data_IF_741466963872
#
_entry.id   IF_741466963872
#
_cell.length_a   1.000
_cell.length_b   1.000
_cell.length_c   1.000
_cell.angle_alpha   90.00
_cell.angle_beta   90.00
_cell.angle_gamma   90.00
#
_symmetry.space_group_name_H-M   'P 1'
#
loop_
_entity.id
_entity.type
_entity.pdbx_description
1 polymer ?
#
# COMPACT_ATOMS: atom_id res chain seq x y z
N UNK A 1 -46.44 4.27 -2.13
CA UNK A 1 -45.69 5.55 -1.98
C UNK A 1 -44.08 5.39 -2.14
N UNK A 2 -43.86 6.26 -3.54
CA UNK A 2 -41.95 6.19 -3.74
C UNK A 2 -41.39 6.69 -3.24
N UNK A 3 -40.55 7.12 -1.83
CA UNK A 3 -39.62 8.51 -1.27
C UNK A 3 -38.93 8.63 -2.81
N UNK A 4 -39.12 10.20 -2.97
CA UNK A 4 -38.13 10.45 -3.98
C UNK A 4 -36.77 11.13 -3.35
N UNK A 5 -35.99 10.43 -3.35
CA UNK A 5 -34.37 10.26 -2.97
C UNK A 5 -33.79 12.17 -3.34
N UNK A 6 -34.05 13.32 -2.52
CA UNK A 6 -33.27 14.82 -3.43
C UNK A 6 -32.02 14.39 -2.83
N UNK A 7 -31.41 14.51 -3.75
CA UNK A 7 -29.86 15.12 -3.69
C UNK A 7 -29.73 16.97 -3.74
N UNK A 8 -28.96 17.32 -2.75
CA UNK A 8 -28.78 18.71 -2.63
C UNK A 8 -27.73 18.91 -2.94
N UNK A 9 -27.21 20.06 -3.98
CA UNK A 9 -26.40 20.36 -4.24
C UNK A 9 -26.16 22.24 -4.11
N UNK A 10 -24.80 22.08 -3.50
CA UNK A 10 -24.69 23.81 -3.17
C UNK A 10 -24.29 24.43 -3.91
N UNK A 11 -24.43 25.31 -4.94
CA UNK A 11 -24.15 26.27 -5.97
C UNK A 11 -23.77 27.60 -5.70
N UNK A 12 -23.00 28.02 -5.62
CA UNK A 12 -22.11 29.76 -5.06
C UNK A 12 -22.89 30.71 -6.41
N UNK A 13 -24.12 31.87 -6.09
CA UNK A 13 -24.57 32.72 -7.21
C UNK A 13 -23.79 33.62 -7.01
N UNK A 14 -23.09 34.06 -8.09
CA UNK A 14 -21.99 35.28 -8.47
C UNK A 14 -22.39 36.97 -7.80
N UNK A 15 -24.18 36.65 -7.69
CA UNK A 15 -24.68 38.32 -7.87
C UNK A 15 -25.47 38.25 -6.40
N UNK A 16 -25.81 37.39 -5.55
CA UNK A 16 -26.21 37.69 -4.32
C UNK A 16 -25.29 36.94 -3.05
N UNK A 17 -25.53 37.84 -1.92
CA UNK A 17 -24.90 37.04 -1.03
C UNK A 17 -25.62 35.84 0.10
N UNK A 18 -26.97 35.57 -0.66
CA UNK A 18 -27.49 34.50 -0.04
C UNK A 18 -28.13 32.97 -0.93
N UNK A 19 -27.24 31.89 0.25
CA UNK A 19 -27.00 30.84 -0.59
C UNK A 19 -28.47 30.17 -0.99
N UNK A 20 -28.89 30.38 -2.40
CA UNK A 20 -29.54 29.62 -3.37
C UNK A 20 -29.36 28.10 -3.09
N UNK A 21 -30.16 27.46 -2.90
CA UNK A 21 -30.20 25.79 -2.60
C UNK A 21 -30.86 25.32 -4.11
N UNK A 22 -30.02 24.98 -4.73
CA UNK A 22 -30.44 24.06 -5.90
C UNK A 22 -30.39 23.12 -5.84
N UNK A 23 -31.28 22.08 -5.91
CA UNK A 23 -31.56 20.94 -6.21
C UNK A 23 -31.51 20.17 -7.23
N UNK A 24 -30.59 19.84 -7.55
CA UNK A 24 -30.48 19.02 -8.66
C UNK A 24 -30.58 17.32 -9.00
N UNK A 25 -32.11 17.53 -9.83
CA UNK A 25 -32.34 15.97 -9.93
C UNK A 25 -31.70 15.48 -10.67
N UNK A 26 -30.53 14.52 -10.68
CA UNK A 26 -30.51 12.95 -11.19
C UNK A 26 -31.80 12.16 -11.40
N UNK A 27 -31.67 12.19 -12.83
CA UNK A 27 -33.22 11.72 -13.04
C UNK A 27 -32.91 9.93 -13.01
N UNK A 28 -33.16 9.19 -12.77
CA UNK A 28 -33.30 7.73 -12.80
C UNK A 28 -32.30 6.91 -13.29
N UNK A 29 -32.35 7.68 -14.89
CA UNK A 29 -31.57 6.98 -16.02
C UNK A 29 -29.74 7.73 -15.81
N UNK A 30 -29.67 8.65 -15.04
CA UNK A 30 -28.74 8.98 -15.01
C UNK A 30 -27.88 8.51 -13.31
N UNK A 31 -28.29 8.59 -13.02
CA UNK A 31 -27.85 7.68 -11.12
C UNK A 31 -27.64 6.14 -12.08
N UNK A 32 -28.16 5.35 -13.49
CA UNK A 32 -27.67 4.21 -13.17
C UNK A 32 -26.39 4.37 -14.39
N UNK A 33 -26.57 5.33 -14.81
CA UNK A 33 -25.24 5.45 -15.92
C UNK A 33 -23.99 5.39 -15.08
N UNK A 34 -24.10 6.29 -13.69
CA UNK A 34 -23.29 6.49 -13.23
C UNK A 34 -22.74 5.19 -12.00
N UNK A 35 -23.78 4.62 -11.78
CA UNK A 35 -23.60 3.01 -11.41
C UNK A 35 -22.99 2.09 -12.22
N UNK A 36 -23.37 2.08 -13.41
CA UNK A 36 -22.27 0.85 -14.24
C UNK A 36 -21.08 2.08 -14.49
N UNK A 37 -21.05 2.91 -14.49
CA UNK A 37 -19.22 3.58 -14.47
C UNK A 37 -18.74 3.06 -13.30
N UNK A 38 -19.02 3.76 -12.11
CA UNK A 38 -18.49 2.88 -10.85
C UNK A 38 -18.42 1.24 -10.83
N UNK A 39 -19.09 0.36 -11.11
CA UNK A 39 -18.77 -0.69 -10.81
C UNK A 39 -17.84 -0.94 -11.99
N UNK A 40 -18.02 -0.44 -13.26
CA UNK A 40 -16.36 -0.75 -14.23
C UNK A 40 -15.13 -0.33 -13.38
N UNK A 41 -15.23 0.89 -13.26
CA UNK A 41 -13.96 1.55 -12.84
C UNK A 41 -13.48 1.01 -11.50
N UNK A 42 -14.45 0.73 -10.85
CA UNK A 42 -13.94 0.19 -9.77
C UNK A 42 -13.02 -1.31 -9.69
N UNK A 43 -14.09 -1.92 -10.51
CA UNK A 43 -13.43 -3.14 -10.80
C UNK A 43 -12.04 -3.14 -11.79
N UNK A 44 -11.80 -2.30 -12.46
CA UNK A 44 -10.29 -1.93 -12.70
C UNK A 44 -9.43 -1.10 -11.66
N UNK A 45 -9.79 -0.84 -10.67
CA UNK A 45 -8.90 -0.38 -9.92
C UNK A 45 -8.64 -1.55 -8.72
N UNK A 46 -9.15 -2.20 -8.72
CA UNK A 46 -8.52 -3.64 -8.07
C UNK A 46 -7.22 -3.58 -7.97
N UNK A 47 -6.48 -3.76 -9.28
CA UNK A 47 -4.84 -4.06 -9.67
C UNK A 47 -4.22 -3.03 -9.15
N UNK A 48 -4.20 -1.87 -8.58
CA UNK A 48 -3.31 -1.20 -8.07
C UNK A 48 -3.39 -1.37 -6.46
N UNK A 49 -2.36 -1.52 -6.40
CA UNK A 49 -2.17 -2.03 -4.82
C UNK A 49 -2.07 -0.61 -3.81
N UNK A 50 -2.99 -0.52 -3.07
CA UNK A 50 -2.75 0.73 -1.85
C UNK A 50 -3.54 -0.02 -1.02
N UNK A 51 -3.87 -0.86 -0.57
CA UNK A 51 -4.94 -1.45 0.41
C UNK A 51 -4.69 -2.98 0.17
N UNK A 52 -4.44 -3.57 1.40
CA UNK A 52 -5.19 -5.26 1.78
C UNK A 52 -6.98 -4.99 1.48
N UNK A 53 -7.31 -5.56 0.30
CA UNK A 53 -8.81 -5.55 0.39
C UNK A 53 -9.14 -6.83 0.98
N UNK A 54 -10.02 -6.52 1.96
CA UNK A 54 -10.77 -7.07 2.79
C UNK A 54 -11.40 -8.15 1.30
N UNK A 55 -11.09 -9.56 1.37
CA UNK A 55 -11.61 -10.43 0.24
C UNK A 55 -13.05 -10.92 0.70
N UNK A 56 -13.59 -10.10 1.48
CA UNK A 56 -15.04 -10.66 1.47
C UNK A 56 -16.19 -9.87 0.34
N UNK A 57 -16.25 -10.84 -0.26
CA UNK A 57 -17.61 -11.31 -1.73
C UNK A 57 -18.93 -11.61 -0.82
N UNK A 58 -19.88 -10.64 -0.67
CA UNK A 58 -21.24 -11.43 -0.66
C UNK A 58 -22.27 -10.09 -0.86
N UNK A 59 -22.58 -10.87 -1.90
CA UNK A 59 -23.65 -10.54 -2.73
C UNK A 59 -25.14 -10.44 -1.80
N UNK A 60 -25.84 -9.76 -1.68
CA UNK A 60 -27.17 -9.72 -1.49
C UNK A 60 -28.05 -10.92 -2.21
N UNK A 61 -28.37 -11.75 -2.03
CA UNK A 61 -29.36 -12.51 -2.68
C UNK A 61 -30.44 -12.61 -1.75
N UNK A 62 -30.78 -12.29 -0.74
CA UNK A 62 -31.76 -12.76 0.20
C UNK A 62 -32.50 -11.84 0.52
N UNK A 63 -32.81 -10.62 0.12
CA UNK A 63 -33.21 -9.38 0.13
C UNK A 63 -32.96 -8.77 1.73
N UNK A 64 -31.76 -9.38 2.51
CA UNK A 64 -31.37 -8.85 3.73
C UNK A 64 -30.72 -7.12 3.60
N UNK A 65 -30.24 -6.87 4.92
CA UNK A 65 -29.46 -5.62 5.16
C UNK A 65 -28.08 -5.78 4.76
N UNK A 66 -27.28 -5.12 3.64
CA UNK A 66 -25.92 -4.74 3.56
C UNK A 66 -25.86 -5.40 2.33
N UNK A 67 -25.09 -5.14 1.43
CA UNK A 67 -24.01 -5.84 0.31
C UNK A 67 -22.81 -5.27 0.26
N UNK A 68 -21.47 -6.63 0.49
CA UNK A 68 -20.15 -6.17 0.26
C UNK A 68 -19.39 -6.38 -0.88
N UNK A 69 -20.29 -6.50 -2.24
CA UNK A 69 -19.72 -6.83 -3.45
C UNK A 69 -19.75 -5.60 -4.41
N UNK A 70 -18.83 -5.21 -4.72
CA UNK A 70 -18.92 -4.36 -6.22
C UNK A 70 -18.69 -3.01 -5.44
N UNK A 71 -18.33 -1.87 -4.67
CA UNK A 71 -18.58 -0.60 -4.31
C UNK A 71 -17.26 -0.06 -4.07
N UNK A 72 -16.45 -0.45 -4.67
CA UNK A 72 -15.25 0.25 -4.91
C UNK A 72 -14.37 0.58 -3.82
N UNK A 73 -15.03 -0.03 -2.48
CA UNK A 73 -14.48 0.72 -0.70
C UNK A 73 -13.74 0.05 -0.94
N UNK A 74 -12.04 0.10 -0.16
CA UNK A 74 -10.86 -0.53 0.01
C UNK A 74 -10.54 0.19 1.70
N UNK A 75 -9.97 -0.63 2.53
CA UNK A 75 -9.53 -0.51 3.69
C UNK A 75 -7.21 -0.04 3.40
N UNK A 76 -7.52 1.04 4.28
CA UNK A 76 -6.29 1.18 4.20
C UNK A 76 -5.94 1.45 5.61
N UNK A 77 -4.94 0.83 5.81
CA UNK A 77 -3.80 1.07 7.46
C UNK A 77 -3.10 2.00 7.68
N UNK A 78 -3.34 2.69 8.74
CA UNK A 78 -2.39 3.86 9.01
C UNK A 78 -1.33 3.30 9.65
N UNK A 79 -0.40 4.16 10.01
CA UNK A 79 0.74 3.67 11.21
C UNK A 79 0.43 3.04 11.98
N UNK A 80 -0.42 4.22 13.00
CA UNK A 80 -1.06 3.45 14.35
C UNK A 80 -2.03 2.43 14.38
N UNK A 81 -2.05 1.90 13.23
CA UNK A 81 -3.05 -0.01 12.85
C UNK A 81 -4.30 0.43 12.89
N UNK A 82 -4.55 1.95 12.70
CA UNK A 82 -6.05 2.65 12.48
C UNK A 82 -6.49 2.21 10.94
N UNK A 83 -7.47 1.64 10.68
CA UNK A 83 -7.70 1.10 9.55
C UNK A 83 -8.91 2.02 8.66
N UNK A 84 -8.68 2.93 7.63
CA UNK A 84 -8.96 4.26 6.81
C UNK A 84 -10.10 3.36 5.92
N UNK A 85 -11.15 4.00 5.51
CA UNK A 85 -12.18 3.52 3.96
C UNK A 85 -12.20 4.45 3.26
N UNK A 86 -11.77 4.21 1.72
CA UNK A 86 -11.23 4.95 0.85
C UNK A 86 -12.61 4.12 -0.23
N UNK A 87 -12.83 5.23 -1.11
CA UNK A 87 -13.55 5.20 -2.74
C UNK A 87 -12.11 5.26 -3.24
N UNK A 88 -11.92 4.24 -4.26
CA UNK A 88 -10.96 3.37 -4.55
C UNK A 88 -11.52 3.18 -6.29
N UNK A 89 -10.98 4.15 -7.14
CA UNK A 89 -11.62 4.17 -8.58
C UNK A 89 -10.53 4.61 -9.51
N UNK A 90 -11.32 4.26 -10.73
CA UNK A 90 -10.26 5.06 -11.83
C UNK A 90 -11.37 6.36 -12.40
N UNK A 91 -10.49 7.36 -12.32
CA UNK A 91 -11.49 8.38 -13.18
C UNK A 91 -11.74 7.73 -14.62
N UNK A 92 -10.77 6.94 -15.38
CA UNK A 92 -11.02 6.52 -16.64
C UNK A 92 -10.48 5.04 -16.29
N UNK A 93 -10.70 3.95 -17.55
CA UNK A 93 -9.94 3.03 -17.94
C UNK A 93 -9.67 3.14 -19.11
N UNK A 94 -9.71 4.44 -19.94
CA UNK A 94 -9.24 4.50 -21.33
C UNK A 94 -8.09 4.89 -21.17
N UNK A 95 -7.26 4.50 -21.93
CA UNK A 95 -5.72 4.63 -21.64
C UNK A 95 -4.89 4.30 -23.31
N UNK A 96 -4.29 5.12 -23.57
CA UNK A 96 -3.20 5.27 -24.78
C UNK A 96 -2.53 4.18 -24.90
N UNK A 97 -1.76 3.66 -23.40
CA UNK A 97 -0.70 2.75 -23.60
C UNK A 97 -1.08 1.07 -23.37
N UNK A 98 -0.04 0.44 -24.11
CA UNK A 98 -0.31 -0.50 -24.07
C UNK A 98 1.07 -1.58 -22.92
N UNK A 99 0.79 -1.44 -21.65
CA UNK A 99 1.46 -2.28 -20.51
C UNK A 99 0.87 -3.32 -20.55
N UNK A 100 1.86 -4.21 -20.93
CA UNK A 100 1.87 -6.10 -20.82
C UNK A 100 1.10 -6.19 -19.66
N UNK A 101 1.24 -5.82 -18.53
CA UNK A 101 0.51 -6.19 -17.35
C UNK A 101 -0.46 -5.23 -16.99
N UNK A 102 -1.32 -4.72 -17.62
CA UNK A 102 -2.32 -3.78 -17.05
C UNK A 102 -3.87 -4.19 -17.98
N UNK A 103 -4.88 -4.17 -16.88
CA UNK A 103 -6.34 -4.66 -17.49
C UNK A 103 -6.71 -3.73 -18.29
N UNK A 104 -6.56 -2.24 -18.29
CA UNK A 104 -6.83 -1.50 -18.75
C UNK A 104 -5.66 -0.93 -20.28
N UNK A 105 -4.92 -1.68 -20.80
CA UNK A 105 -4.22 -1.32 -21.75
C UNK A 105 -4.86 -1.19 -22.95
N UNK A 106 -4.47 -0.40 -24.10
CA UNK A 106 -5.06 0.03 -25.17
C UNK A 106 -5.47 -1.23 -26.04
N UNK A 107 -4.63 -2.33 -25.94
CA UNK A 107 -5.16 -3.37 -26.62
C UNK A 107 -6.19 -4.55 -26.22
N UNK A 108 -6.94 -4.39 -24.69
CA UNK A 108 -7.56 -5.01 -24.05
C UNK A 108 -9.11 -4.71 -24.76
N UNK A 109 -9.75 -6.10 -25.01
CA UNK A 109 -11.10 -5.93 -25.04
C UNK A 109 -11.95 -6.11 -23.67
N UNK A 110 -11.85 -4.72 -23.10
CA UNK A 110 -12.91 -4.33 -22.06
C UNK A 110 -13.66 -3.51 -21.83
N UNK A 111 -14.56 -3.92 -21.31
CA UNK A 111 -16.05 -2.04 -21.55
C UNK A 111 -15.10 -0.63 -20.73
N UNK A 112 -15.11 -0.20 -21.38
CA UNK A 112 -14.44 1.40 -21.21
C UNK A 112 -15.69 2.34 -20.73
N UNK A 113 -14.90 2.70 -19.61
CA UNK A 113 -15.54 4.27 -18.80
C UNK A 113 -14.81 5.38 -18.66
N UNK A 114 -15.61 6.30 -18.42
CA UNK A 114 -14.78 7.38 -17.75
C UNK A 114 -15.96 8.35 -17.23
N UNK A 115 -15.32 9.01 -16.10
CA UNK A 115 -16.11 9.72 -15.28
C UNK A 115 -16.15 11.11 -15.45
N UNK A 116 -16.92 12.23 -15.22
CA UNK A 116 -16.75 13.78 -15.10
C UNK A 116 -15.92 14.20 -13.92
N UNK A 117 -15.59 14.97 -13.58
CA UNK A 117 -15.10 15.93 -12.73
C UNK A 117 -16.33 15.95 -11.52
N UNK A 118 -17.22 16.17 -11.66
CA UNK A 118 -18.35 16.31 -11.06
C UNK A 118 -18.82 14.98 -10.62
N UNK A 119 -18.88 13.89 -11.38
CA UNK A 119 -19.72 12.36 -11.22
C UNK A 119 -18.59 12.35 -10.22
N UNK A 120 -16.86 12.47 -9.68
CA UNK A 120 -16.29 11.69 -9.25
C UNK A 120 -16.54 12.42 -7.59
N UNK A 121 -16.20 13.64 -7.76
CA UNK A 121 -16.93 14.71 -6.38
C UNK A 121 -18.43 14.50 -5.93
N UNK A 122 -19.21 14.39 -6.55
CA UNK A 122 -20.85 14.03 -6.18
C UNK A 122 -20.61 12.49 -5.44
N UNK A 123 -20.17 11.45 -6.04
CA UNK A 123 -19.69 10.09 -5.40
C UNK A 123 -18.68 10.40 -3.96
N UNK A 124 -17.87 10.82 -4.20
CA UNK A 124 -16.62 11.01 -2.84
C UNK A 124 -17.67 11.65 -1.91
N UNK A 125 -18.40 13.03 -2.18
CA UNK A 125 -19.32 13.97 -1.32
C UNK A 125 -20.23 13.10 -0.80
N UNK A 126 -21.40 12.12 -1.08
CA UNK A 126 -22.25 11.54 -1.19
C UNK A 126 -22.04 10.07 -0.18
N UNK A 127 -20.58 9.21 -0.74
CA UNK A 127 -19.82 8.00 -0.15
C UNK A 127 -19.81 9.07 1.40
N UNK A 128 -18.87 9.95 1.35
CA UNK A 128 -18.38 10.41 2.43
C UNK A 128 -19.65 10.98 3.76
N UNK A 129 -20.71 11.42 3.51
CA UNK A 129 -22.13 11.74 3.66
C UNK A 129 -22.66 10.57 4.67
N UNK A 130 -22.33 9.62 3.87
CA UNK A 130 -23.51 8.53 4.35
C UNK A 130 -22.45 7.90 5.43
N UNK A 131 -21.59 7.71 5.54
CA UNK A 131 -20.18 7.39 6.55
C UNK A 131 -19.30 6.09 5.75
N UNK A 132 -19.97 5.96 4.30
CA UNK A 132 -19.13 4.78 3.96
C UNK A 132 -17.67 4.93 3.90
N UNK A 133 -17.03 5.88 3.32
CA UNK A 133 -16.05 6.22 3.56
C UNK A 133 -15.46 7.36 4.38
N UNK A 134 -14.03 7.34 4.77
CA UNK A 134 -13.11 8.09 4.72
C UNK A 134 -12.76 9.13 4.21
N UNK A 135 -12.29 9.06 2.67
CA UNK A 135 -11.56 9.95 1.89
C UNK A 135 -11.72 9.22 0.62
N UNK A 136 -11.11 9.50 -0.34
CA UNK A 136 -10.63 8.84 -1.78
C UNK A 136 -9.49 8.38 -2.32
N UNK A 137 -9.42 7.32 -3.27
CA UNK A 137 -7.99 7.08 -3.81
C UNK A 137 -8.84 7.09 -4.84
N UNK A 138 -7.64 7.75 -6.06
CA UNK A 138 -8.32 8.36 -7.31
C UNK A 138 -7.09 8.41 -8.31
N UNK A 139 -7.07 7.14 -9.20
CA UNK A 139 -6.04 6.85 -10.17
C UNK A 139 -6.94 7.29 -11.50
N UNK A 140 -6.12 6.55 -12.78
CA UNK A 140 -6.76 6.63 -14.06
C UNK A 140 -5.97 6.49 -14.83
N UNK A 141 -6.52 5.63 -16.12
CA UNK A 141 -6.02 5.07 -17.41
C UNK A 141 -5.16 6.66 -17.89
N UNK A 142 -4.18 6.91 -18.80
CA UNK A 142 -4.14 7.93 -19.38
C UNK A 142 -4.22 8.15 -20.81
N UNK A 143 -5.42 9.21 -20.62
CA UNK A 143 -6.34 9.86 -21.75
C UNK A 143 -5.80 10.87 -22.84
N UNK A 144 -5.77 11.04 -24.15
CA UNK A 144 -5.04 12.22 -24.62
C UNK A 144 -3.34 11.98 -24.57
N UNK A 145 -3.41 12.40 -23.14
CA UNK A 145 -1.86 12.75 -22.52
C UNK A 145 -1.66 13.21 -20.99
N UNK A 146 -0.74 13.22 -20.20
CA UNK A 146 0.12 12.89 -19.33
C UNK A 146 -0.80 14.07 -18.81
N UNK A 147 -0.95 15.42 -19.21
CA UNK A 147 -0.98 16.79 -18.64
C UNK A 147 -2.69 16.73 -18.57
N UNK A 148 -3.38 16.60 -19.74
CA UNK A 148 -4.78 16.41 -19.90
C UNK A 148 -5.44 15.37 -18.75
N UNK A 149 -4.72 14.41 -18.33
CA UNK A 149 -5.02 13.21 -17.51
C UNK A 149 -4.99 13.82 -16.07
N UNK A 150 -4.33 14.21 -16.24
CA UNK A 150 -3.79 15.09 -14.57
C UNK A 150 -4.24 16.04 -14.05
N UNK A 151 -4.45 16.96 -14.66
CA UNK A 151 -5.35 18.25 -14.91
C UNK A 151 -6.94 17.85 -14.47
N UNK A 152 -7.24 16.65 -14.77
CA UNK A 152 -8.45 16.32 -14.54
C UNK A 152 -8.81 15.44 -12.61
N UNK A 153 -7.47 14.77 -12.61
CA UNK A 153 -7.22 14.75 -11.05
C UNK A 153 -7.36 15.42 -9.92
N UNK A 154 -6.35 16.71 -10.94
CA UNK A 154 -6.39 18.04 -9.57
C UNK A 154 -7.49 18.88 -9.66
N UNK A 155 -8.42 18.61 -10.76
CA UNK A 155 -9.55 19.23 -10.70
C UNK A 155 -10.61 18.86 -9.69
N UNK A 156 -10.55 17.67 -9.26
CA UNK A 156 -11.24 16.66 -8.20
C UNK A 156 -10.92 17.07 -7.24
N UNK A 157 -9.28 16.71 -6.54
CA UNK A 157 -8.82 17.30 -5.34
C UNK A 157 -9.33 18.62 -4.68
N UNK A 158 -8.63 19.38 -5.96
CA UNK A 158 -9.49 21.36 -5.84
C UNK A 158 -10.68 21.56 -5.86
N UNK A 159 -12.06 21.07 -6.55
CA UNK A 159 -13.06 21.02 -6.31
C UNK A 159 -13.68 20.48 -5.12
N UNK A 160 -13.24 19.03 -4.40
CA UNK A 160 -13.17 18.75 -3.31
C UNK A 160 -12.97 20.15 -2.11
N UNK A 161 -11.74 20.42 -2.05
CA UNK A 161 -11.19 21.02 -1.54
C UNK A 161 -11.62 22.43 -1.14
N UNK A 162 -12.28 23.03 -1.79
CA UNK A 162 -12.26 24.62 -2.28
C UNK A 162 -13.64 24.68 -2.25
N UNK A 163 -14.31 24.05 -2.97
CA UNK A 163 -15.49 24.22 -3.47
C UNK A 163 -16.71 23.76 -1.85
N UNK A 164 -16.34 21.95 -1.79
CA UNK A 164 -16.89 21.34 -0.69
C UNK A 164 -16.52 21.58 0.90
N UNK A 165 -15.37 21.85 1.22
CA UNK A 165 -14.83 22.06 2.00
C UNK A 165 -14.66 20.61 2.56
N UNK A 166 -14.32 19.58 1.78
CA UNK A 166 -13.56 19.01 1.93
C UNK A 166 -12.43 18.45 2.97
N UNK A 167 -12.52 17.35 4.04
CA UNK A 167 -11.54 17.18 5.31
C UNK A 167 -10.96 15.86 5.11
N UNK A 168 -11.70 15.37 4.15
CA UNK A 168 -11.49 13.63 4.32
C UNK A 168 -9.83 13.45 3.60
N UNK A 169 -9.46 12.43 3.87
CA UNK A 169 -7.88 11.79 3.19
C UNK A 169 -8.64 11.96 2.00
N UNK A 170 -7.46 11.91 0.63
CA UNK A 170 -7.34 12.10 -0.77
C UNK A 170 -6.10 12.08 -1.16
N UNK A 171 -5.79 10.80 -1.39
CA UNK A 171 -4.92 10.24 -2.46
C UNK A 171 -4.75 10.07 -4.48
N UNK A 172 -3.95 10.75 -4.46
CA UNK A 172 -4.21 10.55 -6.59
C UNK A 172 -2.83 10.05 -6.66
N UNK A 173 -3.05 9.43 -7.57
CA UNK A 173 -1.98 8.53 -8.53
C UNK A 173 -1.55 9.57 -9.71
N UNK A 174 -0.47 10.04 -9.20
CA UNK A 174 0.25 11.19 -10.50
C UNK A 174 0.50 10.03 -11.68
N UNK A 175 0.30 11.00 -12.95
CA UNK A 175 0.59 10.47 -14.06
C UNK A 175 2.22 10.53 -14.52
N UNK A 176 2.46 9.42 -14.75
CA UNK A 176 3.95 9.55 -15.69
C UNK A 176 4.52 10.77 -16.63
N UNK A 177 4.70 11.59 -16.56
CA UNK A 177 5.11 12.30 -17.07
C UNK A 177 4.71 13.90 -17.27
N UNK A 178 3.53 14.12 -16.24
CA UNK A 178 3.17 14.84 -16.18
C UNK A 178 3.67 16.53 -15.31
N UNK A 179 3.59 17.62 -15.85
CA UNK A 179 4.15 18.84 -15.74
C UNK A 179 4.42 19.16 -14.67
N UNK A 180 5.27 19.93 -14.02
CA UNK A 180 5.70 19.94 -12.57
C UNK A 180 4.43 21.23 -12.13
N UNK A 181 4.68 21.83 -13.06
CA UNK A 181 3.04 22.69 -12.27
C UNK A 181 1.97 22.03 -11.70
N UNK A 182 1.41 20.79 -12.44
CA UNK A 182 0.35 20.39 -12.47
C UNK A 182 0.56 19.27 -10.70
N UNK A 183 1.89 18.74 -10.93
CA UNK A 183 2.60 17.86 -9.81
C UNK A 183 2.20 18.59 -8.40
N UNK A 184 2.56 20.12 -8.34
CA UNK A 184 2.50 20.89 -7.58
C UNK A 184 1.41 21.41 -6.85
N UNK A 185 0.33 21.56 -8.04
CA UNK A 185 -1.10 22.15 -7.75
C UNK A 185 -2.04 20.94 -7.59
N UNK A 186 -1.37 19.55 -7.56
CA UNK A 186 -1.65 18.30 -6.88
C UNK A 186 -1.63 18.36 -5.04
N UNK A 187 -0.21 18.51 -4.87
CA UNK A 187 0.89 18.48 -3.86
C UNK A 187 -0.21 19.57 -3.05
N UNK A 188 -1.08 20.59 -3.08
CA UNK A 188 -1.73 21.59 -2.67
C UNK A 188 -3.14 20.93 -2.07
N UNK A 189 -3.60 20.43 -3.10
CA UNK A 189 -4.69 19.63 -1.99
C UNK A 189 -4.94 18.07 -2.23
N UNK A 190 -3.98 17.37 -2.44
CA UNK A 190 -3.64 16.24 -2.07
C UNK A 190 -3.17 15.45 -0.56
N UNK A 191 -3.25 14.60 0.22
CA UNK A 191 -2.53 14.47 1.14
C UNK A 191 -1.44 13.70 1.03
N UNK A 192 -1.88 12.59 -0.54
CA UNK A 192 -0.66 11.90 -1.12
C UNK A 192 -0.52 11.97 -1.86
N UNK A 193 0.52 11.80 -2.37
CA UNK A 193 0.76 11.22 -4.47
C UNK A 193 1.55 10.28 -4.28
N UNK A 194 1.43 9.09 -5.22
CA UNK A 194 2.03 8.20 -5.71
C UNK A 194 1.86 8.29 -7.12
N UNK A 195 3.60 8.28 -7.51
CA UNK A 195 4.31 8.08 -8.65
C UNK A 195 4.48 6.41 -8.80
N UNK A 196 4.01 6.09 -9.60
CA UNK A 196 4.26 4.11 -9.87
C UNK A 196 5.49 3.81 -10.40
N UNK A 197 6.22 3.10 -9.61
CA UNK A 197 7.71 2.91 -10.94
C UNK A 197 7.83 1.47 -11.15
N UNK A 198 6.13 0.86 -10.87
CA UNK A 198 5.53 0.08 -11.59
C UNK A 198 6.93 -1.64 -12.11
N UNK A 199 7.91 -1.85 -12.37
CA UNK A 199 9.33 -2.58 -12.93
C UNK A 199 10.60 -2.17 -11.75
N UNK A 200 11.07 -3.09 -11.46
CA UNK A 200 12.28 -2.56 -10.82
C UNK A 200 13.69 -2.29 -11.75
N UNK A 201 13.64 -2.35 -13.04
CA UNK A 201 14.79 -2.04 -13.72
C UNK A 201 14.03 -1.12 -14.97
N UNK A 202 15.11 -0.44 -15.71
CA UNK A 202 13.83 0.20 -17.20
C UNK A 202 13.92 -0.41 -18.49
N UNK A 203 15.15 -1.23 -18.20
CA UNK A 203 15.27 -2.07 -19.24
C UNK A 203 13.98 -3.01 -19.27
N UNK A 204 13.49 -3.98 -18.08
CA UNK A 204 12.34 -4.75 -17.95
C UNK A 204 11.33 -3.62 -18.10
N UNK A 205 11.19 -2.35 -18.00
CA UNK A 205 10.00 -1.37 -17.82
C UNK A 205 9.66 -1.10 -19.05
N UNK A 206 10.86 -0.84 -20.11
CA UNK A 206 10.77 -0.55 -21.66
C UNK A 206 9.95 -1.74 -22.32
N UNK A 207 10.51 -3.41 -22.06
CA UNK A 207 10.00 -4.31 -22.67
C UNK A 207 8.55 -4.32 -22.26
N UNK A 208 8.03 -4.36 -20.99
CA UNK A 208 6.28 -4.54 -20.99
C UNK A 208 5.78 -3.40 -20.81
N UNK A 209 6.41 -2.01 -20.85
CA UNK A 209 5.57 -1.18 -21.01
C UNK A 209 6.38 -0.06 -22.25
N UNK A 210 6.45 -0.46 -23.18
CA UNK A 210 7.58 0.63 -23.95
C UNK A 210 7.12 1.73 -24.01
N UNK A 211 5.80 2.36 -24.19
CA UNK A 211 5.32 4.00 -23.86
C UNK A 211 6.23 4.82 -22.31
N UNK A 212 6.67 3.87 -21.12
CA UNK A 212 6.77 4.32 -20.27
C UNK A 212 8.58 4.18 -20.32
N UNK A 213 9.41 5.61 -19.42
CA UNK A 213 10.27 5.56 -19.06
C UNK A 213 10.98 6.09 -17.66
N UNK A 214 12.00 5.39 -17.25
CA UNK A 214 12.41 6.17 -15.66
C UNK A 214 12.22 7.40 -15.59
N UNK A 215 12.43 8.18 -16.33
CA UNK A 215 12.86 9.51 -16.40
C UNK A 215 11.19 10.44 -15.81
N UNK A 216 10.29 9.56 -16.67
CA UNK A 216 8.88 10.26 -16.62
C UNK A 216 8.30 9.81 -14.76
N UNK A 217 9.50 8.94 -14.46
CA UNK A 217 8.72 8.48 -13.25
C UNK A 217 9.59 9.30 -11.97
N UNK A 218 10.94 8.86 -12.01
CA UNK A 218 11.75 9.42 -10.75
C UNK A 218 11.89 10.74 -10.77
N UNK A 219 11.66 11.93 -12.01
CA UNK A 219 12.19 13.00 -12.10
C UNK A 219 10.48 13.57 -11.39
N UNK A 220 9.43 13.15 -11.39
CA UNK A 220 8.29 13.81 -10.51
C UNK A 220 8.68 13.40 -8.91
N UNK A 221 9.14 12.19 -8.77
CA UNK A 221 9.37 11.78 -7.39
C UNK A 221 10.36 12.88 -6.69
N UNK A 222 11.19 13.14 -7.70
CA UNK A 222 12.64 14.18 -7.18
C UNK A 222 12.21 15.06 -6.39
N UNK A 223 11.26 15.87 -7.70
CA UNK A 223 10.52 17.01 -7.75
C UNK A 223 9.41 17.14 -5.88
N UNK A 224 8.57 16.22 -6.21
CA UNK A 224 7.84 16.23 -4.67
C UNK A 224 8.02 15.84 -4.07
N UNK A 225 9.88 15.48 -3.72
CA UNK A 225 10.25 15.28 -2.40
C UNK A 225 10.95 16.65 -2.06
N UNK A 226 11.86 17.32 -3.13
CA UNK A 226 12.28 18.80 -3.01
C UNK A 226 11.15 19.72 -2.59
N UNK A 227 9.96 19.89 -3.25
CA UNK A 227 9.26 20.43 -3.03
C UNK A 227 8.41 20.61 -1.58
N UNK A 228 8.59 19.22 -1.19
CA UNK A 228 7.92 18.60 0.35
C UNK A 228 8.76 19.61 1.65
N UNK A 229 10.54 19.42 1.20
CA UNK A 229 10.95 19.48 1.79
C UNK A 229 11.26 21.44 2.12
N UNK A 230 10.93 22.02 0.75
CA UNK A 230 10.92 23.43 1.39
C UNK A 230 9.28 24.26 1.85
N UNK A 231 8.50 23.23 1.46
CA UNK A 231 7.23 23.67 2.35
C UNK A 231 7.63 22.87 3.78
N UNK A 232 8.14 22.26 4.34
CA UNK A 232 8.48 22.19 5.80
C UNK A 232 9.40 23.23 6.13
N UNK A 233 10.41 23.41 5.29
CA UNK A 233 11.36 24.41 6.02
C UNK A 233 10.15 25.69 5.95
N UNK A 234 9.81 26.33 5.10
CA UNK A 234 8.56 27.40 4.90
C UNK A 234 7.99 27.82 6.04
N UNK A 235 7.68 26.68 6.82
CA UNK A 235 6.54 26.19 7.81
C UNK A 235 7.38 26.65 9.10
N UNK A 236 8.64 26.37 8.68
CA UNK A 236 9.26 27.02 10.18
C UNK A 236 9.16 28.74 10.67
N UNK A 237 9.02 29.29 9.01
CA UNK A 237 9.56 30.58 8.94
C UNK A 237 8.05 31.13 8.71
N UNK A 238 6.73 30.65 8.09
CA UNK A 238 5.76 31.08 7.58
C UNK A 238 5.21 30.64 8.26
N UNK A 239 3.94 30.89 8.85
CA UNK A 239 2.34 29.97 9.72
C UNK A 239 1.74 30.05 8.68
N UNK A 240 2.06 31.03 7.81
CA UNK A 240 0.39 30.68 6.53
C UNK A 240 0.65 30.12 5.14
N UNK A 241 2.22 29.41 5.69
CA UNK A 241 2.68 28.13 4.67
C UNK A 241 1.34 27.32 4.46
N UNK A 242 0.90 26.47 3.11
CA UNK A 242 -0.03 25.66 3.20
C UNK A 242 0.82 24.69 3.49
N UNK A 243 0.29 23.47 3.83
CA UNK A 243 0.08 22.26 3.60
C UNK A 243 0.45 21.61 2.26
N UNK A 244 1.57 20.88 2.21
CA UNK A 244 2.12 19.85 0.99
C UNK A 244 2.22 18.24 1.16
N UNK A 245 1.43 17.63 -0.01
CA UNK A 245 1.70 16.50 0.58
C UNK A 245 1.76 16.39 2.02
N UNK A 246 0.87 16.49 3.05
CA UNK A 246 1.07 15.65 4.48
C UNK A 246 1.32 14.67 5.24
N UNK A 247 0.55 13.58 4.03
CA UNK A 247 0.87 12.13 4.22
C UNK A 247 2.04 11.56 2.87
N UNK A 248 3.06 12.23 2.45
CA UNK A 248 4.10 12.21 1.49
C UNK A 248 3.54 11.55 0.22
N UNK A 249 4.56 11.42 -0.15
CA UNK A 249 4.64 10.46 -1.35
C UNK A 249 4.98 8.97 -1.12
N UNK A 250 4.65 8.17 -2.19
CA UNK A 250 4.19 6.79 -2.16
C UNK A 250 4.36 6.06 -3.45
N UNK A 251 4.78 4.80 -3.72
CA UNK A 251 5.57 4.15 -5.15
C UNK A 251 4.29 2.76 -4.72
N UNK A 252 4.19 2.46 -6.26
CA UNK A 252 3.96 0.84 -6.23
C UNK A 252 5.23 0.13 -7.16
N UNK A 253 5.26 -1.00 -6.94
CA UNK A 253 6.08 -2.06 -7.69
C UNK A 253 5.32 -3.34 -7.94
N UNK A 254 5.41 -3.89 -9.34
CA UNK A 254 5.03 -5.27 -9.78
C UNK A 254 5.86 -6.59 -9.32
N UNK A 255 5.78 -6.96 -8.46
CA UNK A 255 6.43 -8.63 -8.01
C UNK A 255 5.82 -9.48 -9.12
N UNK A 256 7.14 -10.22 -10.15
CA UNK A 256 6.93 -11.12 -10.86
C UNK A 256 6.52 -11.11 -12.37
N UNK A 257 6.08 -9.78 -12.45
CA UNK A 257 5.98 -9.52 -13.87
C UNK A 257 7.83 -9.48 -14.66
N UNK A 258 8.56 -9.55 -14.41
CA UNK A 258 9.77 -9.37 -14.99
C UNK A 258 10.72 -9.74 -13.76
N UNK A 259 11.94 -9.75 -14.26
CA UNK A 259 12.96 -11.42 -14.19
C UNK A 259 13.83 -10.63 -12.84
N UNK A 260 13.69 -9.89 -12.80
CA UNK A 260 14.25 -9.14 -11.06
C UNK A 260 14.90 -10.00 -10.18
N UNK A 261 15.82 -10.09 -9.34
CA UNK A 261 15.76 -10.86 -8.23
C UNK A 261 14.99 -9.87 -6.76
N UNK A 262 15.02 -10.37 -5.80
CA UNK A 262 14.50 -9.77 -4.75
C UNK A 262 15.28 -9.01 -4.36
N UNK A 263 16.53 -9.24 -4.00
CA UNK A 263 18.05 -8.39 -3.96
C UNK A 263 17.71 -6.62 -4.67
N UNK A 264 17.33 -7.20 -5.82
CA UNK A 264 17.21 -5.69 -6.68
C UNK A 264 15.79 -4.65 -6.62
N UNK A 265 14.78 -6.01 -6.08
CA UNK A 265 13.37 -5.20 -5.78
C UNK A 265 13.82 -4.51 -4.40
N UNK A 266 14.53 -4.75 -3.41
CA UNK A 266 14.69 -4.42 -2.23
C UNK A 266 15.65 -3.42 -2.34
N UNK A 267 17.23 -3.45 -3.05
CA UNK A 267 18.01 -2.32 -3.43
C UNK A 267 16.97 -1.22 -3.39
N UNK A 268 16.45 -1.46 -4.87
CA UNK A 268 15.25 -0.86 -5.19
C UNK A 268 14.61 0.10 -4.27
N UNK A 269 13.87 -0.37 -3.63
CA UNK A 269 13.29 0.28 -2.25
C UNK A 269 14.00 0.61 -1.42
N UNK A 270 15.38 0.57 -1.04
CA UNK A 270 16.24 1.34 0.13
C UNK A 270 16.16 2.50 -0.10
N UNK A 271 17.04 2.60 -1.80
CA UNK A 271 17.64 3.60 -2.29
C UNK A 271 15.84 4.66 -2.61
N UNK A 272 15.20 4.49 -3.19
CA UNK A 272 13.82 5.18 -3.06
C UNK A 272 13.38 6.04 -1.71
N UNK A 273 13.59 4.93 -0.39
CA UNK A 273 13.40 5.66 0.85
C UNK A 273 14.22 6.28 1.30
N UNK A 274 15.81 6.30 1.09
CA UNK A 274 16.90 6.89 0.96
C UNK A 274 16.77 8.63 0.20
N UNK A 275 16.55 8.21 -0.91
CA UNK A 275 17.04 9.80 -2.07
C UNK A 275 15.47 10.51 -2.07
N UNK A 276 14.61 9.35 -2.65
CA UNK A 276 13.14 10.25 -2.23
C UNK A 276 11.99 10.80 -0.99
N UNK A 277 12.70 10.21 -0.07
CA UNK A 277 12.32 10.23 1.31
C UNK A 277 10.71 9.81 1.11
N UNK A 278 10.33 8.48 0.42
CA UNK A 278 8.92 7.67 -0.04
C UNK A 278 8.33 7.46 1.52
N UNK A 279 7.82 7.46 1.80
CA UNK A 279 6.76 6.94 2.91
C UNK A 279 6.16 5.84 3.22
N UNK A 280 6.14 4.47 1.69
CA UNK A 280 6.24 3.38 1.70
C UNK A 280 6.14 3.17 -0.05
N UNK A 281 6.46 1.49 0.11
CA UNK A 281 6.97 1.11 -1.17
C UNK A 281 5.49 -0.30 -1.10
N UNK A 282 4.57 0.13 -1.97
CA UNK A 282 3.81 -1.01 -1.99
C UNK A 282 4.11 -2.33 -3.16
N UNK A 283 3.87 -3.29 -3.00
CA UNK A 283 4.16 -4.71 -3.43
C UNK A 283 3.06 -5.35 -4.27
N UNK A 284 3.35 -5.28 -5.43
CA UNK A 284 1.74 -6.33 -5.72
C UNK A 284 2.29 -7.37 -6.77
N UNK A 285 1.87 -8.65 -6.56
CA UNK A 285 1.64 -9.61 -6.87
C UNK A 285 1.06 -9.67 -9.22
N UNK A 286 2.55 -9.78 -9.72
CA UNK A 286 1.65 -9.93 -11.26
C UNK A 286 0.66 -10.95 -10.97
N UNK A 287 -0.75 -10.35 -11.41
CA UNK A 287 -1.53 -11.14 -12.03
C UNK A 287 -1.84 -11.17 -13.80
N UNK A 288 -1.90 -12.21 -13.54
CA UNK A 288 -1.54 -13.38 -15.48
C UNK A 288 -3.50 -12.55 -15.72
N UNK A 289 -3.70 -11.42 -16.71
CA UNK A 289 -4.47 -11.18 -17.16
C UNK A 289 -4.80 -11.97 -18.70
N UNK A 290 -3.81 -11.77 -19.17
CA UNK A 290 -3.97 -12.40 -20.67
C UNK A 290 -2.45 -12.69 -21.13
N UNK A 291 -2.35 -13.69 -22.21
CA UNK A 291 -1.34 -14.23 -22.31
C UNK A 291 -0.76 -13.15 -23.81
N UNK A 292 0.45 -12.83 -22.79
CA UNK A 292 1.28 -11.55 -23.50
C UNK A 292 2.74 -12.30 -23.52
N UNK A 293 3.74 -12.24 -24.63
CA UNK A 293 4.59 -12.65 -24.35
C UNK A 293 6.07 -11.60 -23.76
N UNK A 294 5.55 -10.78 -23.61
CA UNK A 294 6.62 -9.55 -22.66
C UNK A 294 6.80 -9.74 -21.25
N UNK A 295 5.60 -10.65 -21.00
CA UNK A 295 5.60 -11.06 -19.58
C UNK A 295 5.06 -12.73 -19.14
N UNK A 296 5.76 -13.05 -17.97
CA UNK A 296 5.78 -14.43 -17.65
C UNK A 296 4.40 -14.81 -17.79
N UNK A 297 4.73 -16.25 -18.09
CA UNK A 297 3.48 -16.87 -18.17
C UNK A 297 3.48 -17.66 -17.14
N UNK A 298 2.73 -17.38 -15.50
CA UNK A 298 2.29 -17.89 -14.57
C UNK A 298 0.87 -18.08 -15.06
N UNK A 299 0.46 -19.12 -13.68
CA UNK A 299 -1.08 -19.79 -13.77
C UNK A 299 -1.51 -18.85 -12.45
N UNK A 300 -0.71 -18.12 -11.57
CA UNK A 300 -1.20 -17.43 -10.34
C UNK A 300 -0.48 -16.32 -9.82
N UNK A 301 -0.96 -15.17 -9.37
CA UNK A 301 0.03 -14.50 -8.83
C UNK A 301 1.29 -14.93 -7.36
N UNK A 302 2.00 -14.61 -7.54
CA UNK A 302 2.81 -15.07 -7.04
C UNK A 302 3.37 -14.42 -5.23
N UNK A 303 1.76 -14.74 -4.48
CA UNK A 303 1.06 -14.22 -3.39
C UNK A 303 2.21 -14.28 -2.05
N UNK A 304 3.00 -15.48 -2.38
CA UNK A 304 3.96 -15.72 -0.84
C UNK A 304 5.24 -15.27 -0.87
N UNK A 305 5.81 -15.03 -2.26
CA UNK A 305 6.54 -13.78 -2.76
C UNK A 305 6.35 -12.61 -1.80
N UNK A 306 5.09 -11.84 -2.78
CA UNK A 306 4.81 -10.56 -2.52
C UNK A 306 4.88 -10.56 -1.12
N UNK A 307 4.25 -11.11 -0.03
CA UNK A 307 4.21 -11.58 1.24
C UNK A 307 5.38 -11.76 2.03
N UNK A 308 6.59 -12.31 1.09
CA UNK A 308 8.21 -12.11 1.73
C UNK A 308 8.72 -10.85 1.72
N UNK A 309 8.54 -10.32 0.31
CA UNK A 309 8.92 -8.62 -0.19
C UNK A 309 8.40 -7.92 1.13
N UNK A 310 7.19 -7.59 1.61
CA UNK A 310 6.35 -6.77 2.77
C UNK A 310 7.46 -6.92 4.01
N UNK A 311 7.43 -8.14 3.97
CA UNK A 311 8.42 -9.09 5.66
C UNK A 311 9.64 -8.31 5.28
N UNK A 312 10.17 -8.81 4.37
CA UNK A 312 11.69 -7.87 4.16
C UNK A 312 11.71 -6.11 4.53
N UNK A 313 11.11 -5.83 3.50
CA UNK A 313 10.80 -4.22 3.51
C UNK A 313 10.26 -3.60 4.68
N UNK A 314 9.71 -4.39 5.71
CA UNK A 314 9.18 -4.17 7.55
C UNK A 314 10.51 -4.39 8.28
N UNK A 315 11.32 -5.01 7.57
CA UNK A 315 12.93 -5.13 8.41
C UNK A 315 13.65 -4.20 8.30
N UNK A 316 13.81 -3.31 6.91
CA UNK A 316 14.43 -2.89 6.83
C UNK A 316 14.06 -0.91 7.24
N UNK A 317 12.36 -0.82 7.28
CA UNK A 317 12.04 0.40 7.74
C UNK A 317 12.11 0.39 9.01
N UNK A 318 11.88 -0.39 9.85
CA UNK A 318 11.63 -0.65 11.13
C UNK A 318 12.47 -1.12 12.08
N UNK A 319 13.32 -2.29 11.47
CA UNK A 319 14.49 -3.07 12.38
C UNK A 319 15.63 -2.94 11.72
N UNK A 320 16.30 -2.04 11.37
CA UNK A 320 17.36 -1.42 10.65
C UNK A 320 18.43 -2.44 10.03
N UNK A 321 17.40 -3.32 9.81
CA UNK A 321 18.55 -3.87 8.76
C UNK A 321 18.80 -3.99 7.55
N UNK A 322 19.85 -3.79 7.00
CA UNK A 322 19.92 -3.68 5.75
C UNK A 322 19.66 -5.03 4.70
N UNK A 323 19.74 -4.39 3.41
CA UNK A 323 19.42 -5.40 2.30
C UNK A 323 20.61 -6.52 1.94
N UNK A 324 21.93 -6.21 2.51
CA UNK A 324 22.83 -7.11 2.66
C UNK A 324 22.74 -8.09 3.83
N UNK A 325 21.85 -8.01 4.83
CA UNK A 325 21.83 -8.38 5.79
C UNK A 325 20.57 -9.72 5.42
N UNK A 326 19.64 -9.26 4.53
CA UNK A 326 18.63 -9.60 4.84
C UNK A 326 19.17 -11.00 3.49
N UNK A 327 19.54 -10.30 2.11
CA UNK A 327 20.13 -11.01 0.91
C UNK A 327 21.54 -11.03 0.94
N UNK A 328 21.78 -12.22 -0.01
CA UNK A 328 23.66 -11.89 -0.34
C UNK A 328 23.05 -12.67 -2.04
N UNK A 329 24.99 -12.74 -2.53
CA UNK A 329 24.62 -12.84 -3.63
C UNK A 329 24.24 -14.50 -4.15
N UNK A 330 24.94 -15.36 -3.09
CA UNK A 330 24.37 -16.49 -2.53
C UNK A 330 22.81 -17.04 -2.78
N UNK A 331 22.28 -15.98 -1.97
CA UNK A 331 20.60 -15.92 -1.79
C UNK A 331 20.15 -14.92 -2.12
N UNK A 332 19.92 -14.82 -3.93
CA UNK A 332 19.39 -13.24 -4.08
C UNK A 332 18.15 -13.07 -4.11
N UNK A 333 17.30 -14.47 -3.81
CA UNK A 333 15.63 -14.66 -3.63
C UNK A 333 15.53 -14.64 -1.99
N UNK A 334 14.09 -14.34 -1.56
CA UNK A 334 13.68 -14.87 -0.52
C UNK A 334 12.99 -16.02 -0.52
N UNK A 335 13.41 -16.98 0.65
CA UNK A 335 12.96 -18.31 0.79
C UNK A 335 11.24 -17.88 1.39
N UNK A 336 10.58 -18.70 0.63
CA UNK A 336 9.26 -18.78 0.40
C UNK A 336 8.35 -19.32 1.57
N UNK A 337 8.91 -20.29 2.21
CA UNK A 337 8.61 -21.39 3.27
C UNK A 337 8.77 -20.73 4.73
N UNK A 338 9.62 -19.57 4.69
CA UNK A 338 9.71 -19.09 6.25
C UNK A 338 10.26 -17.85 6.18
N UNK A 339 9.71 -16.82 6.81
CA UNK A 339 10.05 -15.53 6.97
C UNK A 339 11.20 -14.81 7.03
N UNK A 340 11.66 -13.84 6.32
CA UNK A 340 13.09 -13.51 6.13
C UNK A 340 13.94 -13.00 6.83
N UNK A 341 13.06 -12.91 8.67
CA UNK A 341 13.90 -12.79 9.88
C UNK A 341 14.55 -13.91 10.78
N UNK A 342 13.94 -15.43 10.37
CA UNK A 342 14.13 -16.64 10.33
C UNK A 342 15.08 -17.06 9.16
N UNK A 343 15.18 -16.55 8.62
CA UNK A 343 16.24 -17.07 6.95
C UNK A 343 17.29 -16.55 7.40
N UNK A 344 17.58 -14.84 7.65
CA UNK A 344 18.52 -14.49 8.29
C UNK A 344 19.31 -15.01 9.37
N UNK A 345 18.95 -15.46 10.47
CA UNK A 345 19.07 -16.34 11.68
C UNK A 345 19.74 -17.11 11.98
N UNK A 346 19.12 -18.37 10.73
CA UNK A 346 19.55 -19.50 10.24
C UNK A 346 20.76 -19.54 9.39
N UNK A 347 21.30 -18.60 8.53
CA UNK A 347 22.25 -18.43 8.01
C UNK A 347 23.16 -17.89 8.74
N UNK A 348 23.03 -16.99 9.82
CA UNK A 348 24.19 -16.43 10.98
C UNK A 348 24.57 -16.73 11.99
N UNK A 349 24.65 -18.39 12.16
CA UNK A 349 24.27 -19.03 13.63
C UNK A 349 25.51 -18.94 14.69
N UNK A 350 26.67 -17.99 13.81
CA UNK A 350 27.70 -17.41 14.99
C UNK A 350 27.47 -16.22 15.29
N UNK A 351 26.14 -16.16 15.23
CA UNK A 351 25.91 -14.64 16.14
C UNK A 351 24.58 -15.16 16.73
N UNK A 352 24.39 -16.19 17.27
CA UNK A 352 23.23 -17.02 18.03
C UNK A 352 23.74 -18.55 19.34
N UNK A 353 23.66 -17.64 20.04
CA UNK A 353 22.58 -17.66 20.72
C UNK A 353 23.25 -16.15 21.39
N UNK A 354 21.46 -14.70 21.76
CA UNK A 354 21.77 -13.57 21.95
C UNK A 354 21.47 -13.82 23.31
N UNK A 355 22.41 -13.10 24.29
CA UNK A 355 22.17 -12.76 25.49
C UNK A 355 21.12 -11.70 25.60
N UNK A 356 20.00 -11.81 26.27
CA UNK A 356 19.28 -10.86 26.57
C UNK A 356 19.19 -9.60 27.27
N UNK A 357 20.13 -9.81 28.11
CA UNK A 357 20.52 -9.39 29.34
C UNK A 357 21.92 -8.34 28.59
N UNK A 358 22.55 -8.79 28.39
CA UNK A 358 23.81 -7.57 27.37
C UNK A 358 24.17 -7.63 26.08
N UNK A 359 23.00 -8.09 25.27
CA UNK A 359 23.29 -7.82 23.91
C UNK A 359 22.76 -6.60 23.17
N UNK A 360 23.20 -5.97 22.80
CA UNK A 360 22.89 -3.88 22.30
C UNK A 360 20.89 -4.49 21.73
N UNK A 361 20.45 -3.27 21.52
CA UNK A 361 19.21 -2.90 21.22
C UNK A 361 19.24 -3.99 19.59
N UNK A 362 20.03 -3.30 18.66
CA UNK A 362 20.24 -3.75 17.13
C UNK A 362 20.06 -5.79 17.40
N UNK A 363 21.17 -6.11 18.38
CA UNK A 363 21.35 -7.39 18.11
C UNK A 363 19.56 -7.89 18.63
N UNK A 364 19.01 -8.04 19.92
CA UNK A 364 18.28 -8.28 19.96
C UNK A 364 16.97 -8.02 19.08
N UNK A 365 17.12 -7.27 18.18
CA UNK A 365 16.22 -7.16 17.45
C UNK A 365 16.26 -7.93 16.03
N UNK A 366 17.27 -8.93 15.88
CA UNK A 366 17.66 -9.87 14.62
C UNK A 366 17.30 -11.53 15.22
N UNK A 367 16.77 -11.26 16.66
CA UNK A 367 16.24 -12.62 17.16
C UNK A 367 14.93 -12.76 16.86
N UNK A 368 14.03 -13.82 16.02
CA UNK A 368 13.39 -14.62 15.64
C UNK A 368 12.50 -14.48 16.52
N UNK A 369 10.52 -14.17 16.48
CA UNK A 369 9.93 -13.73 17.55
C UNK A 369 10.12 -12.43 18.39
N UNK A 370 10.82 -11.47 18.35
CA UNK A 370 11.18 -10.34 19.30
C UNK A 370 10.88 -9.40 18.23
N UNK A 371 9.79 -8.71 18.15
CA UNK A 371 9.44 -7.42 17.69
C UNK A 371 9.76 -5.76 18.65
N UNK A 372 10.03 -4.99 17.52
CA UNK A 372 10.65 -3.60 18.09
C UNK A 372 9.97 -3.36 19.53
N UNK A 373 8.58 -3.31 19.70
CA UNK A 373 8.17 -2.73 21.08
C UNK A 373 8.92 -4.08 21.88
N UNK A 374 8.65 -5.20 21.95
CA UNK A 374 9.09 -6.15 22.98
C UNK A 374 10.57 -6.04 23.03
N UNK A 375 11.57 -5.60 22.12
CA UNK A 375 12.75 -5.36 22.01
C UNK A 375 13.41 -3.79 23.05
N UNK A 376 12.44 -2.92 22.99
CA UNK A 376 12.35 -2.01 23.61
C UNK A 376 11.99 -1.74 25.30
N UNK A 377 11.30 -3.08 25.03
CA UNK A 377 10.48 -3.27 26.90
C UNK A 377 11.75 -3.99 27.17
N UNK A 378 12.77 -4.78 26.68
CA UNK A 378 13.71 -5.46 27.41
C UNK A 378 14.56 -4.77 27.57
N UNK A 379 15.43 -3.68 26.90
CA UNK A 379 16.67 -2.71 27.03
C UNK A 379 15.99 -1.89 27.95
N UNK A 380 14.59 -1.56 27.87
CA UNK A 380 14.68 -0.46 29.58
C UNK A 380 14.21 -1.65 30.58
N UNK A 381 13.67 -2.74 30.73
CA UNK A 381 13.57 -3.85 31.93
C UNK A 381 14.69 -4.19 32.52
N UNK A 382 15.75 -4.55 31.98
CA UNK A 382 17.07 -5.61 32.18
C UNK A 382 17.66 -3.93 32.90
N UNK A 383 17.80 -2.89 33.10
CA UNK A 383 17.95 -1.99 33.57
C UNK A 383 17.77 -2.04 35.02
N UNK A 384 16.80 -2.50 35.20
CA UNK A 384 15.98 -2.67 36.98
C UNK A 384 16.21 -3.88 37.41
N UNK A 385 16.20 -4.93 36.54
CA UNK A 385 15.80 -6.54 37.04
C UNK A 385 16.76 -6.97 35.92
N UNK A 386 17.25 -8.56 36.48
CA UNK A 386 18.08 -9.79 35.82
C UNK A 386 16.43 -9.95 34.91
N UNK A 387 16.46 -9.82 33.43
CA UNK A 387 15.40 -10.43 33.24
C UNK A 387 15.60 -12.65 33.17
N UNK A 388 14.50 -12.67 33.20
CA UNK A 388 14.07 -14.58 33.16
C UNK A 388 13.07 -14.79 31.88
N UNK A 389 13.05 -15.84 31.55
CA UNK A 389 12.09 -16.42 30.10
C UNK A 389 10.64 -16.06 30.68
N UNK A 390 10.26 -16.20 32.06
CA UNK A 390 9.31 -16.05 32.30
C UNK A 390 8.44 -14.27 32.12
N UNK A 391 9.46 -13.16 32.60
CA UNK A 391 9.69 -11.98 32.02
C UNK A 391 9.64 -11.91 30.21
N UNK A 392 10.50 -11.83 29.56
CA UNK A 392 10.22 -12.24 28.31
C UNK A 392 8.63 -12.88 27.59
N UNK A 393 8.17 -13.33 28.15
CA UNK A 393 6.84 -14.00 27.85
C UNK A 393 5.56 -13.08 28.00
N UNK A 394 5.81 -12.18 29.06
CA UNK A 394 5.34 -10.93 29.74
C UNK A 394 5.20 -10.06 28.94
N UNK A 395 6.52 -9.50 28.14
CA UNK A 395 6.95 -8.35 26.96
C UNK A 395 6.09 -8.78 25.97
N UNK A 396 6.17 -9.90 25.45
CA UNK A 396 5.42 -10.19 24.34
C UNK A 396 6.55 -10.79 23.30
N UNK A 397 7.27 -11.78 24.13
CA UNK A 397 8.19 -11.98 23.30
C UNK A 397 7.62 -13.58 22.75
N UNK A 398 7.48 -13.69 21.67
CA UNK A 398 7.35 -14.91 20.76
C UNK A 398 8.08 -16.58 21.47
N UNK A 399 8.31 -16.87 22.28
CA UNK A 399 9.63 -17.95 22.90
C UNK A 399 9.41 -18.78 22.14
N UNK A 400 8.10 -19.50 21.53
CA UNK A 400 8.10 -20.93 20.36
C UNK A 400 9.02 -20.25 19.08
N UNK A 401 10.01 -19.34 19.06
CA UNK A 401 10.43 -18.99 18.20
C UNK A 401 11.98 -18.60 18.74
N UNK A 402 11.94 -17.55 19.57
CA UNK A 402 12.94 -16.75 20.44
C UNK A 402 13.79 -17.88 21.01
N UNK A 403 13.42 -18.78 21.30
CA UNK A 403 13.87 -20.19 21.82
C UNK A 403 15.57 -20.48 22.06
N UNK A 404 15.66 -20.58 20.09
CA UNK A 404 16.53 -21.24 19.81
C UNK A 404 17.22 -20.62 19.50
N UNK A 405 17.21 -18.66 19.78
CA UNK A 405 18.29 -18.01 19.41
C UNK A 405 18.57 -16.87 20.79
N UNK A 406 18.08 -17.12 21.55
CA UNK A 406 18.50 -16.37 22.37
C UNK A 406 19.41 -16.83 23.98
N UNK A 407 19.51 -16.30 25.06
CA UNK A 407 20.09 -16.81 26.18
C UNK A 407 19.41 -16.07 27.23
N UNK A 408 18.78 -16.59 27.90
CA UNK A 408 18.38 -15.93 29.48
C UNK A 408 18.32 -17.25 30.24
N UNK A 409 18.40 -16.81 31.89
CA UNK A 409 18.01 -17.45 32.62
C UNK A 409 16.49 -17.74 33.08
N UNK A 410 16.22 -19.58 33.19
CA UNK A 410 15.20 -20.18 33.50
C UNK A 410 14.53 -20.32 31.76
N UNK A 411 15.49 -20.15 30.63
CA UNK A 411 15.26 -20.66 29.30
C UNK A 411 15.46 -21.95 29.42
N UNK A 412 15.36 -23.26 28.98
CA UNK A 412 15.31 -24.46 28.47
C UNK A 412 16.19 -24.58 26.92
N UNK A 413 17.06 -24.32 26.77
CA UNK A 413 18.49 -23.90 25.70
C UNK A 413 18.48 -25.28 25.24
N UNK A 414 18.06 -25.38 23.94
CA UNK A 414 17.77 -26.60 23.02
C UNK A 414 19.21 -26.90 23.24
N UNK A 415 19.33 -28.67 23.38
CA UNK A 415 20.43 -28.96 22.82
C UNK A 415 21.28 -28.55 21.90
N UNK A 416 23.16 -28.30 22.56
CA UNK A 416 24.17 -27.73 21.43
C UNK A 416 24.20 -28.58 20.83
N UNK A 417 23.74 -29.50 20.26
CA UNK A 417 23.65 -30.56 19.19
C UNK A 417 22.58 -29.91 17.71
N UNK A 418 21.92 -29.22 18.19
CA UNK A 418 20.75 -29.18 17.07
C UNK A 418 21.35 -28.63 16.06
N UNK A 419 21.65 -28.94 14.61
CA UNK A 419 21.70 -28.12 13.74
C UNK A 419 20.79 -27.22 13.33
N UNK A 420 21.26 -25.81 12.60
CA UNK A 420 20.02 -24.80 12.04
C UNK A 420 18.54 -25.80 11.32
N UNK A 421 18.69 -26.72 10.06
CA UNK A 421 17.79 -27.30 9.38
C UNK A 421 17.15 -28.22 10.46
N UNK A 422 17.17 -28.68 11.69
CA UNK A 422 16.72 -29.05 12.58
C UNK A 422 15.75 -27.84 13.65
N UNK A 423 16.17 -26.93 13.64
CA UNK A 423 15.45 -25.73 14.15
C UNK A 423 14.36 -24.98 13.20
N UNK A 424 14.81 -25.36 11.81
CA UNK A 424 13.85 -24.87 10.58
C UNK A 424 12.83 -25.84 10.89
N UNK A 425 12.93 -26.94 10.68
CA UNK A 425 12.33 -27.94 10.69
C UNK A 425 10.96 -28.09 12.35
N UNK A 426 11.69 -27.59 13.25
CA UNK A 426 10.90 -28.13 14.53
C UNK A 426 10.14 -26.47 14.48
N UNK A 427 10.48 -25.28 13.77
CA UNK A 427 9.44 -23.94 13.81
C UNK A 427 8.23 -24.34 13.15
N UNK A 428 8.56 -24.94 11.68
CA UNK A 428 7.61 -25.15 10.72
C UNK A 428 6.69 -25.96 10.79
N UNK A 429 7.00 -27.17 11.65
CA UNK A 429 5.69 -28.48 12.40
C UNK A 429 5.22 -27.50 13.30
N UNK A 430 5.51 -26.70 14.18
CA UNK A 430 4.65 -26.23 15.20
C UNK A 430 4.17 -24.72 14.78
N UNK A 431 4.58 -24.36 13.52
CA UNK A 431 3.33 -23.18 12.62
C UNK A 431 2.15 -23.99 12.13
N UNK A 432 2.47 -25.10 11.61
CA UNK A 432 1.48 -25.89 10.55
C UNK A 432 0.46 -26.42 11.49
N UNK A 433 0.90 -26.96 12.91
CA UNK A 433 -0.38 -27.39 13.99
C UNK A 433 -1.21 -26.10 14.14
N UNK A 434 -0.79 -24.96 14.13
CA UNK A 434 -1.19 -23.39 14.80
C UNK A 434 -2.10 -22.92 13.83
N UNK A 435 -1.89 -23.06 12.33
CA UNK A 435 -2.68 -23.14 10.93
C UNK A 435 -4.02 -23.99 10.73
N UNK A 436 -3.88 -25.19 11.74
CA UNK A 436 -5.09 -25.68 11.42
C UNK A 436 -6.18 -25.10 11.81
N UNK A 437 -7.36 -24.82 10.83
CA UNK A 437 -8.49 -23.82 11.57
C UNK A 437 -9.20 -24.80 12.55
N UNK A 438 -9.88 -23.76 13.62
CA UNK A 438 -9.93 -24.63 14.88
C UNK A 438 -11.73 -24.77 14.61
N UNK A 439 -11.84 -26.32 14.01
CA UNK A 439 -13.15 -26.88 13.79
C UNK A 439 -13.97 -26.24 14.92
N UNK A 440 -14.68 -25.71 13.92
CA UNK A 440 -15.60 -24.83 15.24
C UNK A 440 -17.19 -25.75 15.55
N UNK A 441 -16.54 -26.30 16.73
CA UNK A 441 -17.17 -27.07 17.69
C UNK A 441 -18.69 -26.84 17.98
N UNK A 442 -19.09 -26.13 17.03
CA UNK A 442 -20.77 -25.41 16.73
C UNK A 442 -20.95 -25.68 14.95
N UNK A 443 -21.19 -26.69 14.44
CA UNK A 443 -21.68 -27.11 13.25
C UNK A 443 -22.72 -25.98 12.72
#
# INVERSE_FOLDING_TARGET
>A
MVRKNKCLVYLPDQQSNDMVMHTVFLGPQTMSKVLEKLTILSDAAKYDASCSSSGSKRANTSKGLGNSDGMGICHSYTEDGRCVSLLKILFTNHCIYDCAYCVSRRTNDVKRAAFTVEEVVDLTINFYRRNYIEGLFLSSGIFKNADYTMERLVRVAKTLRTVHNFNGYIHLKAIPGASPELLHEAGLYADRLSVNIEIPSEASLQKVAPEKNYSDIITPMNYLSGEKDRYVDDKLHFKSTPQFLPAGQSTQLIVGASPESDTQILRLADGLYKTQKLKRVYYSGYVPIQTDNRVPLISAPPLLRENRIYQADWLLRFYKFSVDEILDEKNPNLELDIDPKLSYALRNPEKFPVDINRADYEMILRVPGIGVKSAKKIVSSRIHQWLHSEHLQKIGVVLKRARYFISCPGLDVPRKDYQMADIKRIILSGEALQAQPQLSLFG
#
